data_IF_591514478354
#
_entry.id   IF_591514478354
#
_cell.length_a   1.000
_cell.length_b   1.000
_cell.length_c   1.000
_cell.angle_alpha   90.00
_cell.angle_beta   90.00
_cell.angle_gamma   90.00
#
_symmetry.space_group_name_H-M   'P 1'
#
loop_
_entity.id
_entity.type
_entity.pdbx_description
1 polymer ?
#
# COMPACT_ATOMS: atom_id res chain seq x y z
N UNK A 1 -30.02 4.96 -19.49
CA UNK A 1 -29.48 5.23 -21.03
C UNK A 1 -30.30 4.73 -22.04
N UNK A 2 -30.73 5.92 -22.89
CA UNK A 2 -32.34 5.90 -24.32
C UNK A 2 -31.68 4.65 -24.77
N UNK A 3 -32.60 3.77 -25.49
CA UNK A 3 -33.27 3.18 -26.12
C UNK A 3 -33.37 3.57 -27.34
N UNK A 4 -32.14 3.40 -28.19
CA UNK A 4 -32.37 3.92 -30.07
C UNK A 4 -33.05 2.98 -30.93
N UNK A 5 -33.82 2.13 -30.61
CA UNK A 5 -34.56 1.06 -31.52
C UNK A 5 -35.41 2.09 -32.62
N UNK A 6 -34.29 2.89 -33.55
CA UNK A 6 -34.91 3.11 -34.31
C UNK A 6 -34.87 2.24 -36.06
N UNK A 7 -36.00 1.07 -36.14
CA UNK A 7 -35.85 0.44 -36.84
C UNK A 7 -37.04 1.23 -37.99
N UNK A 8 -36.25 1.98 -38.79
CA UNK A 8 -37.34 2.29 -39.79
C UNK A 8 -37.93 1.49 -40.73
N UNK A 9 -38.85 1.14 -40.29
CA UNK A 9 -39.55 -0.16 -41.47
C UNK A 9 -40.54 1.31 -42.16
N UNK A 10 -39.31 1.40 -43.56
CA UNK A 10 -39.97 2.57 -44.42
C UNK A 10 -41.23 1.75 -45.28
N UNK A 11 -42.48 2.27 -44.32
CA UNK A 11 -44.03 2.03 -44.98
C UNK A 11 -44.25 3.38 -45.53
N UNK A 12 -43.77 3.34 -47.07
CA UNK A 12 -44.01 4.59 -47.77
C UNK A 12 -43.45 4.27 -49.54
N UNK A 13 -43.93 3.76 -50.11
CA UNK A 13 -46.00 4.41 -50.58
C UNK A 13 -46.43 3.61 -51.02
N UNK A 14 -47.24 2.31 -50.53
CA UNK A 14 -49.03 2.34 -51.02
C UNK A 14 -49.63 3.72 -51.02
N UNK A 15 -49.74 4.52 -51.76
CA UNK A 15 -50.47 5.50 -51.65
C UNK A 15 -51.06 6.01 -52.66
N UNK A 16 -52.20 5.36 -52.77
CA UNK A 16 -53.56 5.81 -53.59
C UNK A 16 -53.28 6.47 -54.94
N UNK A 17 -53.23 6.04 -55.76
CA UNK A 17 -54.06 6.57 -56.92
C UNK A 17 -54.93 5.34 -57.63
N UNK A 18 -56.39 6.08 -57.31
CA UNK A 18 -57.15 5.99 -58.38
C UNK A 18 -57.74 4.60 -58.72
N UNK A 19 -58.44 3.80 -58.89
CA UNK A 19 -59.03 2.98 -60.24
C UNK A 19 -58.83 3.59 -61.13
N UNK A 20 -58.16 3.52 -61.95
CA UNK A 20 -58.21 3.52 -63.92
C UNK A 20 -57.65 2.13 -64.16
N UNK A 21 -58.51 1.15 -64.91
CA UNK A 21 -57.87 0.32 -65.17
C UNK A 21 -57.21 0.88 -66.79
N UNK A 22 -56.08 1.04 -66.72
CA UNK A 22 -54.95 0.71 -67.28
C UNK A 22 -54.55 -0.33 -67.88
N UNK A 23 -54.86 -0.61 -68.90
CA UNK A 23 -54.36 -1.97 -69.36
C UNK A 23 -52.81 -2.13 -69.28
N UNK A 24 -52.45 -2.79 -68.26
CA UNK A 24 -51.18 -3.51 -68.53
C UNK A 24 -50.47 -4.28 -69.53
N UNK A 25 -49.26 -3.46 -69.79
CA UNK A 25 -48.79 -4.14 -71.14
C UNK A 25 -48.17 -5.77 -70.61
N UNK A 26 -47.76 -6.48 -71.46
CA UNK A 26 -46.86 -7.80 -70.32
C UNK A 26 -45.26 -7.04 -70.53
N UNK A 27 -45.05 -6.14 -70.75
CA UNK A 27 -43.74 -5.20 -70.76
C UNK A 27 -43.78 -4.83 -69.00
N UNK A 28 -44.78 -3.90 -69.24
CA UNK A 28 -44.68 -3.75 -67.74
C UNK A 28 -44.53 -4.88 -66.31
N UNK A 29 -45.11 -5.91 -66.48
CA UNK A 29 -45.56 -7.20 -66.07
C UNK A 29 -43.64 -7.51 -65.94
N UNK A 30 -43.08 -7.51 -66.79
CA UNK A 30 -41.80 -8.16 -66.90
C UNK A 30 -40.89 -6.94 -66.50
N UNK A 31 -41.18 -5.88 -66.33
CA UNK A 31 -40.01 -4.28 -65.73
C UNK A 31 -40.79 -4.57 -63.87
N UNK A 32 -41.97 -5.08 -63.59
CA UNK A 32 -41.87 -4.97 -62.29
C UNK A 32 -41.72 -6.31 -61.83
N UNK A 33 -41.63 -6.91 -62.43
CA UNK A 33 -40.79 -8.61 -61.82
C UNK A 33 -39.18 -8.47 -61.42
N UNK A 34 -38.67 -8.10 -62.47
CA UNK A 34 -37.30 -7.32 -63.04
C UNK A 34 -36.78 -6.55 -61.42
N UNK A 35 -37.66 -5.86 -61.62
CA UNK A 35 -37.30 -4.40 -60.19
C UNK A 35 -37.63 -5.48 -58.60
N UNK A 36 -38.22 -6.01 -58.99
CA UNK A 36 -38.77 -7.08 -58.03
C UNK A 36 -37.50 -8.08 -57.38
N UNK A 37 -36.94 -8.81 -57.90
CA UNK A 37 -36.12 -9.82 -57.95
C UNK A 37 -34.77 -8.95 -57.86
N UNK A 38 -34.46 -7.54 -58.48
CA UNK A 38 -33.35 -7.00 -58.15
C UNK A 38 -32.94 -6.07 -56.85
N UNK A 39 -34.64 -5.93 -56.33
CA UNK A 39 -34.70 -5.32 -54.99
C UNK A 39 -34.58 -6.83 -53.74
N UNK A 40 -35.34 -8.02 -54.36
CA UNK A 40 -35.10 -9.25 -52.59
C UNK A 40 -33.07 -9.65 -53.11
N UNK A 41 -32.53 -9.95 -54.11
CA UNK A 41 -30.94 -10.19 -54.33
C UNK A 41 -30.54 -8.56 -53.62
N UNK A 42 -30.57 -7.21 -53.85
CA UNK A 42 -29.87 -6.49 -52.63
C UNK A 42 -30.28 -6.80 -51.63
N UNK A 43 -31.51 -6.37 -50.76
CA UNK A 43 -31.84 -7.01 -49.59
C UNK A 43 -31.08 -8.67 -49.00
N UNK A 44 -31.12 -9.24 -49.86
CA UNK A 44 -30.47 -10.90 -49.70
C UNK A 44 -28.81 -10.09 -49.71
N UNK A 45 -28.03 -9.75 -50.49
CA UNK A 45 -26.87 -9.46 -50.00
C UNK A 45 -26.17 -8.14 -49.32
N UNK A 46 -27.00 -7.69 -49.02
CA UNK A 46 -27.36 -6.58 -47.35
C UNK A 46 -27.00 -7.37 -46.45
N UNK A 47 -28.34 -8.11 -46.34
CA UNK A 47 -28.39 -9.23 -44.82
C UNK A 47 -27.11 -10.01 -44.84
N UNK A 48 -25.95 -10.96 -45.93
CA UNK A 48 -25.26 -11.23 -46.25
C UNK A 48 -23.86 -10.44 -45.62
N UNK A 49 -23.96 -9.06 -46.03
CA UNK A 49 -22.74 -8.92 -45.32
C UNK A 49 -23.24 -8.27 -43.75
N UNK A 50 -24.21 -8.35 -43.12
CA UNK A 50 -24.22 -8.02 -41.72
C UNK A 50 -23.38 -9.18 -41.09
N UNK A 51 -22.25 -8.51 -40.49
CA UNK A 51 -21.65 -9.88 -39.61
C UNK A 51 -22.30 -10.12 -38.59
N UNK A 52 -22.65 -12.02 -38.67
CA UNK A 52 -22.96 -12.26 -37.79
C UNK A 52 -21.72 -12.64 -37.01
N UNK A 53 -22.13 -11.81 -35.66
CA UNK A 53 -21.27 -11.82 -34.27
C UNK A 53 -21.33 -12.84 -33.78
N UNK A 54 -19.84 -13.29 -33.53
CA UNK A 54 -19.32 -15.01 -33.21
C UNK A 54 -20.22 -14.81 -31.61
N UNK A 55 -21.02 -14.84 -31.09
CA UNK A 55 -21.20 -15.04 -29.86
C UNK A 55 -20.26 -15.89 -28.72
N UNK A 56 -19.89 -17.11 -29.50
CA UNK A 56 -19.31 -18.11 -28.65
C UNK A 56 -17.52 -17.70 -28.27
N UNK A 57 -17.34 -16.49 -29.47
CA UNK A 57 -15.94 -16.04 -29.18
C UNK A 57 -15.91 -14.87 -28.21
N UNK A 58 -16.73 -14.27 -28.31
CA UNK A 58 -17.04 -12.77 -27.91
C UNK A 58 -17.69 -14.06 -26.01
N UNK A 59 -18.52 -14.51 -25.40
CA UNK A 59 -18.09 -15.25 -24.24
C UNK A 59 -16.82 -16.09 -23.60
N UNK A 60 -16.26 -16.51 -24.59
CA UNK A 60 -14.49 -16.73 -24.25
C UNK A 60 -14.21 -15.67 -24.15
N UNK A 61 -13.93 -14.62 -24.70
CA UNK A 61 -13.49 -13.63 -24.47
C UNK A 61 -13.62 -12.76 -23.03
N UNK A 62 -15.28 -13.08 -22.59
CA UNK A 62 -15.77 -12.42 -21.35
C UNK A 62 -15.18 -13.02 -20.56
N UNK A 63 -15.26 -14.33 -20.44
CA UNK A 63 -14.67 -15.16 -19.49
C UNK A 63 -13.60 -15.12 -19.15
N UNK A 64 -12.52 -14.81 -20.17
CA UNK A 64 -11.13 -14.78 -20.17
C UNK A 64 -10.61 -13.65 -19.34
N UNK A 65 -11.32 -12.01 -19.28
CA UNK A 65 -11.24 -11.23 -18.79
C UNK A 65 -11.56 -11.61 -17.10
N UNK A 66 -13.17 -12.00 -16.99
CA UNK A 66 -13.69 -11.93 -15.77
C UNK A 66 -12.47 -12.23 -14.90
N UNK A 67 -11.78 -14.32 -15.12
CA UNK A 67 -11.03 -14.65 -14.57
C UNK A 67 -10.13 -13.93 -14.43
N UNK A 68 -9.08 -13.27 -15.34
CA UNK A 68 -8.16 -12.60 -14.69
C UNK A 68 -8.66 -11.00 -14.45
N UNK A 69 -8.77 -10.65 -13.89
CA UNK A 69 -9.96 -9.92 -12.71
C UNK A 69 -10.14 -10.03 -12.13
N UNK A 70 -10.77 -11.50 -11.79
CA UNK A 70 -10.78 -12.22 -9.92
C UNK A 70 -9.22 -12.33 -9.51
N UNK A 71 -8.62 -13.14 -10.24
CA UNK A 71 -6.76 -13.01 -10.00
C UNK A 71 -6.36 -11.66 -10.03
N UNK A 72 -6.82 -10.72 -10.44
CA UNK A 72 -5.72 -9.55 -10.14
C UNK A 72 -6.62 -9.07 -8.78
N UNK A 73 -7.45 -9.00 -8.51
CA UNK A 73 -8.41 -9.30 -7.11
C UNK A 73 -7.95 -9.89 -5.86
N UNK A 74 -7.57 -11.12 -5.89
CA UNK A 74 -7.12 -11.90 -5.35
C UNK A 74 -5.81 -11.73 -5.01
N UNK A 75 -4.90 -12.04 -6.17
CA UNK A 75 -3.43 -11.38 -5.85
C UNK A 75 -3.16 -10.10 -5.19
N UNK A 76 -3.87 -8.77 -5.60
CA UNK A 76 -3.98 -7.63 -4.73
C UNK A 76 -4.03 -7.81 -3.32
N UNK A 77 -5.55 -8.78 -2.96
CA UNK A 77 -5.78 -8.92 -1.32
C UNK A 77 -4.49 -9.45 -0.74
N UNK A 78 -3.90 -10.52 -1.36
CA UNK A 78 -2.49 -10.97 -0.74
C UNK A 78 -1.72 -10.07 -0.46
N UNK A 79 -1.71 -9.28 -1.59
CA UNK A 79 -0.57 -7.69 -1.14
C UNK A 79 -0.93 -6.79 -0.05
N UNK A 80 -2.22 -7.04 0.09
CA UNK A 80 -2.72 -5.58 1.27
C UNK A 80 -2.14 -6.59 2.53
N UNK A 81 -2.80 -8.10 3.07
CA UNK A 81 -2.43 -8.75 3.83
C UNK A 81 -1.30 -8.69 4.78
N UNK A 82 0.07 -9.01 3.20
CA UNK A 82 1.46 -9.01 3.36
C UNK A 82 1.58 -7.26 3.82
N UNK A 83 1.25 -6.09 3.03
CA UNK A 83 1.60 -4.90 3.78
C UNK A 83 1.22 -4.84 5.01
N UNK A 84 -0.25 -5.30 5.72
CA UNK A 84 -0.69 -5.14 7.21
C UNK A 84 0.75 -6.03 7.83
N UNK A 85 0.69 -7.26 7.44
CA UNK A 85 1.86 -8.16 8.20
C UNK A 85 3.15 -7.21 8.48
N UNK A 86 3.30 -6.41 7.48
CA UNK A 86 5.16 -5.96 7.66
C UNK A 86 4.65 -4.55 8.51
N UNK A 87 3.19 -3.72 8.32
CA UNK A 87 3.00 -2.75 9.21
C UNK A 87 3.48 -3.17 11.06
N UNK A 88 2.65 -3.93 11.21
CA UNK A 88 2.71 -4.72 12.40
C UNK A 88 4.19 -4.84 13.31
N UNK A 89 4.51 -5.78 12.52
CA UNK A 89 5.82 -5.96 12.69
C UNK A 89 7.05 -4.49 12.55
N UNK A 90 6.68 -3.58 12.02
CA UNK A 90 7.77 -2.31 12.08
C UNK A 90 7.28 -2.06 13.49
N UNK A 91 6.26 -1.69 13.26
CA UNK A 91 5.33 -0.93 14.63
C UNK A 91 6.56 -1.92 15.93
N UNK A 92 6.11 -3.46 16.11
CA UNK A 92 6.72 -4.22 17.47
C UNK A 92 7.99 -3.54 17.05
N UNK A 93 9.00 -3.57 15.90
CA UNK A 93 10.36 -3.73 16.49
C UNK A 93 10.82 -2.05 16.48
N UNK A 94 9.52 -1.03 16.48
CA UNK A 94 9.98 0.37 17.15
C UNK A 94 9.57 0.73 18.55
N UNK A 95 8.49 -0.15 18.75
CA UNK A 95 8.36 -0.37 20.39
C UNK A 95 9.03 -0.96 21.14
N UNK A 96 10.11 -2.04 20.63
CA UNK A 96 10.80 -2.73 21.56
C UNK A 96 12.05 -1.94 21.34
N UNK A 97 12.59 -1.19 20.24
CA UNK A 97 13.88 -0.37 20.35
C UNK A 97 13.54 0.62 21.28
N UNK A 98 11.94 0.96 21.50
CA UNK A 98 12.10 2.19 22.50
C UNK A 98 12.04 1.83 23.80
N UNK A 99 11.56 0.48 24.09
CA UNK A 99 11.52 0.15 25.65
C UNK A 99 13.03 -0.13 26.00
N UNK A 100 13.52 -0.99 25.17
CA UNK A 100 15.23 -1.40 24.97
C UNK A 100 15.86 0.40 25.44
N UNK A 101 15.99 1.19 24.73
CA UNK A 101 16.71 2.67 24.64
C UNK A 101 16.06 2.84 26.74
N UNK A 102 14.93 3.03 26.19
CA UNK A 102 14.48 3.89 27.95
C UNK A 102 14.60 2.89 29.05
N UNK A 103 15.27 1.79 29.17
CA UNK A 103 15.85 0.25 29.99
C UNK A 103 17.23 0.75 29.82
N UNK A 104 18.15 1.31 28.74
CA UNK A 104 19.45 1.18 28.88
C UNK A 104 19.91 2.76 29.85
N UNK A 105 18.78 3.31 29.36
CA UNK A 105 19.00 5.28 30.17
C UNK A 105 19.00 4.96 31.62
N UNK A 106 18.04 4.34 32.15
CA UNK A 106 17.08 4.23 33.41
C UNK A 106 18.48 3.39 34.12
N UNK A 107 19.31 2.68 33.21
CA UNK A 107 20.53 1.42 33.74
C UNK A 107 21.53 2.38 33.88
N UNK A 108 21.88 3.33 33.21
CA UNK A 108 22.67 4.47 32.92
C UNK A 108 22.84 5.59 34.55
N UNK A 109 21.44 5.97 34.63
CA UNK A 109 21.05 6.65 35.46
C UNK A 109 21.48 6.04 36.84
N UNK A 110 21.05 5.06 36.94
CA UNK A 110 21.35 3.86 38.23
C UNK A 110 22.83 3.84 38.64
N UNK A 111 23.32 3.84 37.27
CA UNK A 111 25.28 3.72 37.31
C UNK A 111 25.36 5.05 37.72
N UNK A 112 24.92 6.00 37.45
CA UNK A 112 25.79 7.24 37.73
C UNK A 112 25.44 7.79 39.43
N UNK A 113 23.95 7.83 40.00
CA UNK A 113 23.65 7.42 41.09
C UNK A 113 24.60 7.16 42.01
N UNK A 114 24.74 5.75 41.83
CA UNK A 114 26.09 5.05 42.74
C UNK A 114 27.23 5.57 42.71
N UNK A 115 27.96 5.96 41.49
CA UNK A 115 29.06 6.72 41.41
C UNK A 115 29.03 8.42 42.05
N UNK A 116 27.83 8.70 42.19
CA UNK A 116 27.53 9.99 42.74
C UNK A 116 27.80 10.13 44.24
N UNK A 117 26.66 8.63 44.91
CA UNK A 117 26.61 8.88 46.40
C UNK A 117 27.51 8.45 46.99
N UNK A 118 28.27 7.53 46.20
CA UNK A 118 29.79 7.05 46.81
C UNK A 118 31.42 8.58 46.69
N UNK A 119 30.87 9.46 45.59
CA UNK A 119 31.81 10.18 45.82
C UNK A 119 30.80 11.11 46.81
N UNK A 120 29.91 11.92 46.99
CA UNK A 120 29.48 12.93 48.25
C UNK A 120 29.82 12.57 49.69
N UNK A 121 29.71 11.04 49.71
CA UNK A 121 30.22 9.93 50.63
C UNK A 121 31.81 10.32 51.28
N UNK A 122 32.74 10.28 50.45
CA UNK A 122 34.28 10.04 50.35
C UNK A 122 34.47 11.63 50.60
N UNK A 123 34.23 12.50 49.92
CA UNK A 123 34.35 13.94 50.19
C UNK A 123 33.75 14.61 51.59
N UNK A 124 32.57 14.21 51.81
CA UNK A 124 32.38 14.37 53.45
C UNK A 124 33.44 13.70 54.97
N UNK A 125 33.61 12.43 54.15
CA UNK A 125 34.40 11.56 54.77
C UNK A 125 35.71 12.44 54.99
N UNK A 126 36.41 12.88 54.04
CA UNK A 126 37.79 13.62 53.68
C UNK A 126 37.54 15.20 54.43
N UNK A 127 36.44 16.14 54.69
CA UNK A 127 35.95 17.19 55.43
C UNK A 127 36.03 16.83 56.58
N UNK A 128 35.54 15.53 57.48
CA UNK A 128 36.02 15.27 58.84
C UNK A 128 37.25 14.71 59.05
N UNK A 129 37.88 15.26 58.16
CA UNK A 129 39.09 14.45 58.50
C UNK A 129 40.02 13.39 58.70
N UNK A 130 38.49 12.08 57.67
CA UNK A 130 38.68 10.73 57.56
C UNK A 130 39.82 10.46 56.47
N UNK A 131 41.06 10.55 56.35
CA UNK A 131 41.80 10.74 55.14
C UNK A 131 41.41 9.07 54.30
N UNK A 132 40.30 8.86 53.56
CA UNK A 132 40.02 7.80 52.66
C UNK A 132 39.56 8.60 51.46
N UNK A 133 40.75 7.81 50.50
CA UNK A 133 40.82 8.87 49.06
C UNK A 133 41.15 8.00 48.02
N UNK A 134 39.97 7.79 46.90
CA UNK A 134 40.42 6.76 45.60
C UNK A 134 40.51 5.50 45.87
N UNK A 135 41.24 5.60 46.89
CA UNK A 135 41.64 3.99 46.85
C UNK A 135 41.14 2.95 47.61
N UNK A 136 39.74 3.93 48.43
CA UNK A 136 38.51 3.17 49.30
C UNK A 136 37.26 3.08 48.34
N UNK A 137 37.50 2.99 46.86
CA UNK A 137 36.44 2.24 45.95
C UNK A 137 35.57 1.17 46.03
N UNK A 138 34.07 1.20 46.53
CA UNK A 138 33.48 -0.11 46.81
C UNK A 138 33.12 -0.68 45.74
N UNK A 139 33.45 -1.88 45.81
CA UNK A 139 32.92 -3.10 44.83
C UNK A 139 31.85 -2.64 43.98
N UNK A 140 30.58 -1.93 43.99
CA UNK A 140 29.50 -1.79 43.92
C UNK A 140 29.93 -0.33 42.58
N UNK A 141 30.36 0.37 43.53
CA UNK A 141 31.44 1.68 42.39
C UNK A 141 31.93 1.47 41.23
N UNK A 142 33.09 0.73 41.63
CA UNK A 142 33.58 -0.06 40.38
C UNK A 142 32.96 -0.46 39.70
N UNK A 143 32.24 -1.33 39.63
CA UNK A 143 31.23 -1.82 38.77
C UNK A 143 30.17 -0.80 38.37
N UNK A 144 29.86 -0.13 38.62
CA UNK A 144 29.36 0.84 37.94
C UNK A 144 30.26 1.87 36.81
N UNK A 145 31.40 2.89 37.32
CA UNK A 145 32.58 3.17 36.84
C UNK A 145 32.99 2.59 35.34
N UNK A 146 33.18 1.07 35.51
CA UNK A 146 33.32 0.00 34.73
C UNK A 146 32.24 -0.23 33.31
N UNK A 147 31.07 -0.20 33.90
CA UNK A 147 30.09 -0.52 32.73
C UNK A 147 29.44 0.77 32.24
N UNK A 148 29.73 1.97 32.80
CA UNK A 148 29.56 3.26 32.08
C UNK A 148 30.52 3.71 31.10
N UNK A 149 31.69 3.44 31.48
CA UNK A 149 33.12 3.39 30.42
C UNK A 149 32.97 2.76 29.34
N UNK A 150 32.57 1.32 29.90
CA UNK A 150 32.29 0.05 28.47
C UNK A 150 30.94 0.32 27.70
N UNK A 151 30.06 1.36 27.77
CA UNK A 151 28.63 1.65 27.44
C UNK A 151 28.95 3.26 26.78
N UNK A 152 30.10 4.44 26.84
CA UNK A 152 30.38 5.46 26.98
C UNK A 152 29.94 5.62 25.54
N UNK A 153 29.84 5.31 24.73
CA UNK A 153 29.53 6.14 23.35
C UNK A 153 27.96 5.98 23.16
N UNK A 154 27.17 4.99 23.96
CA UNK A 154 25.96 4.71 23.91
C UNK A 154 24.92 5.62 24.90
N UNK A 155 26.32 6.42 25.80
CA UNK A 155 25.01 7.12 27.07
C UNK A 155 24.32 8.42 26.18
N UNK A 156 23.37 9.25 27.04
CA UNK A 156 23.21 10.19 26.15
C UNK A 156 24.44 11.31 26.73
N UNK A 157 24.14 12.82 25.96
CA UNK A 157 25.21 13.38 26.45
C UNK A 157 25.40 14.08 27.55
N UNK A 158 23.89 14.23 27.97
CA UNK A 158 23.86 14.52 29.15
C UNK A 158 24.41 13.53 30.62
N UNK A 159 24.61 12.38 30.25
CA UNK A 159 24.96 11.23 31.57
C UNK A 159 26.43 11.04 30.76
N UNK A 160 27.26 11.77 29.85
CA UNK A 160 28.28 11.64 28.84
C UNK A 160 29.43 12.47 29.82
N UNK A 161 28.29 13.91 30.41
CA UNK A 161 29.30 14.91 30.38
C UNK A 161 29.18 14.94 31.94
N UNK A 162 28.68 14.23 32.57
CA UNK A 162 28.13 14.37 33.77
C UNK A 162 29.62 13.26 34.64
N UNK A 163 29.51 11.98 33.66
CA UNK A 163 30.60 11.09 33.80
C UNK A 163 31.95 11.63 33.81
N UNK A 164 31.92 12.50 32.64
CA UNK A 164 33.16 12.63 32.76
C UNK A 164 33.84 14.02 33.88
N UNK A 165 33.00 14.65 34.10
CA UNK A 165 32.82 15.63 35.07
C UNK A 165 33.74 14.78 36.49
N UNK A 166 32.90 13.99 36.71
CA UNK A 166 32.97 12.46 38.47
C UNK A 166 34.78 12.53 38.25
N UNK A 167 34.74 11.67 36.66
CA UNK A 167 36.40 10.88 36.25
C UNK A 167 37.14 12.29 36.16
N UNK A 168 37.04 13.60 36.20
CA UNK A 168 38.12 14.75 35.71
C UNK A 168 38.11 14.58 37.57
N UNK A 169 37.07 14.85 38.52
CA UNK A 169 37.51 14.91 39.89
C UNK A 169 38.06 13.88 41.01
N UNK A 170 37.71 12.94 40.11
CA UNK A 170 38.63 11.39 40.81
C UNK A 170 40.11 11.73 39.98
N UNK A 171 40.54 12.18 38.85
CA UNK A 171 41.92 12.47 38.67
C UNK A 171 43.02 13.35 39.13
N UNK A 172 41.84 14.46 39.60
CA UNK A 172 42.54 15.56 40.43
C UNK A 172 42.75 15.54 41.94
N UNK A 173 42.54 14.80 42.62
CA UNK A 173 42.77 14.10 43.81
C UNK A 173 43.98 12.97 44.13
#
# INVERSE_FOLDING_TARGET
MKTKATLIIGASALAMFSCDTKNYTEQDRVEVTTNLENYVDSVETAVKIIPVHNWSVIDERYDSLDNRAEKVYEDLKVEDDNLEMIEERYETIVKNAKAESENFERTAEMHMDNVETWWDKTTADIEKGTKNTAEDIEDATQESLDWLEKNFDKLSDETKKEFEEISLKLQKD
#
